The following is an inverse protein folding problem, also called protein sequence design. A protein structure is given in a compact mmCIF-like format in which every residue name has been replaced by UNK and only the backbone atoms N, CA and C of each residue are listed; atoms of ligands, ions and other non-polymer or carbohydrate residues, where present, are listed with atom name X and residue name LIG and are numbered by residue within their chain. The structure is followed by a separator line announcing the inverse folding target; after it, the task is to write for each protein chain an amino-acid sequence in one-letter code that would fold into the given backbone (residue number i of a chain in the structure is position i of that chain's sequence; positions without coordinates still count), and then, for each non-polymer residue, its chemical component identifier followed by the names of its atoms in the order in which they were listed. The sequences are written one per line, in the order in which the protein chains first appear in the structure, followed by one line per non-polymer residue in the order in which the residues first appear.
data_IF_267714105534
#
_entry.id   IF_267714105534
#
_cell.length_a   1.000
_cell.length_b   1.000
_cell.length_c   1.000
_cell.angle_alpha   90.00
_cell.angle_beta   90.00
_cell.angle_gamma   90.00
#
_symmetry.space_group_name_H-M   'P 1'
#
loop_
_entity.id
_entity.type
_entity.pdbx_description
1 polymer ?
#
# COMPACT_ATOMS: atom_id res chain seq x y z
N UNK A 1 7.42 1.91 -10.70
CA UNK A 1 6.72 2.24 -9.28
C UNK A 1 5.75 1.23 -8.82
N UNK A 2 4.99 1.54 -9.63
CA UNK A 2 3.57 0.68 -9.24
C UNK A 2 3.32 -0.73 -9.05
N UNK A 3 4.41 -1.64 -10.02
CA UNK A 3 4.39 -3.27 -10.07
C UNK A 3 5.25 -3.51 -8.87
N UNK A 4 6.30 -2.76 -8.43
CA UNK A 4 6.75 -3.48 -7.31
C UNK A 4 6.06 -3.46 -6.11
N UNK A 5 5.27 -2.48 -5.63
CA UNK A 5 4.41 -2.46 -4.55
C UNK A 5 2.98 -3.29 -4.78
N UNK A 6 2.57 -3.31 -5.72
CA UNK A 6 1.14 -3.99 -6.67
C UNK A 6 1.51 -5.54 -5.42
N UNK A 7 2.74 -6.20 -6.09
CA UNK A 7 2.79 -8.11 -5.21
C UNK A 7 2.68 -7.84 -3.75
N UNK A 8 2.89 -6.77 -3.16
CA UNK A 8 3.73 -7.13 -1.57
C UNK A 8 1.93 -6.83 -1.05
N UNK A 9 1.35 -5.82 -1.68
CA UNK A 9 -0.43 -5.21 -0.81
C UNK A 9 -1.39 -6.11 -1.73
N UNK A 10 -0.78 -7.15 -2.73
CA UNK A 10 -1.96 -7.75 -3.19
C UNK A 10 -1.89 -9.59 -2.25
N UNK A 11 -0.42 -9.59 -1.99
CA UNK A 11 0.21 -10.89 -1.03
C UNK A 11 -0.83 -10.56 0.21
N UNK A 12 -0.78 -9.39 1.27
CA UNK A 12 -1.52 -9.09 2.21
C UNK A 12 -2.69 -9.01 2.08
N UNK A 13 -3.12 -8.84 0.85
CA UNK A 13 -4.89 -8.58 0.95
C UNK A 13 -5.33 -10.04 0.40
N UNK A 14 -5.14 -11.21 -0.31
CA UNK A 14 -5.31 -12.19 -0.35
C UNK A 14 -5.52 -13.27 0.94
N UNK A 15 -3.74 -12.92 1.29
CA UNK A 15 -3.55 -13.58 2.89
C UNK A 15 -4.79 -13.41 3.98
N UNK A 16 -4.93 -12.12 4.10
CA UNK A 16 -6.07 -11.85 5.14
C UNK A 16 -7.59 -12.31 4.67
N UNK A 17 -7.36 -12.43 3.19
CA UNK A 17 -8.80 -12.84 2.76
C UNK A 17 -9.17 -14.40 2.97
N UNK A 18 -8.05 -14.87 2.60
CA UNK A 18 -8.23 -16.82 3.36
C UNK A 18 -8.79 -17.10 4.54
N UNK A 19 -7.48 -16.14 5.12
CA UNK A 19 -7.70 -15.93 6.72
C UNK A 19 -9.18 -16.01 7.41
N UNK A 20 -9.61 -15.18 6.55
CA UNK A 20 -11.32 -14.49 7.40
C UNK A 20 -12.21 -15.56 6.51
N UNK A 21 -12.39 -16.61 5.58
CA UNK A 21 -12.89 -17.77 4.63
C UNK A 21 -13.48 -18.48 5.85
N UNK A 22 -12.72 -19.18 6.99
CA UNK A 22 -13.39 -19.78 7.62
C UNK A 22 -14.37 -19.51 9.11
N UNK A 23 -13.74 -18.12 9.18
CA UNK A 23 -15.11 -17.44 9.89
C UNK A 23 -16.61 -17.54 9.22
N UNK A 24 -16.64 -17.08 8.08
CA UNK A 24 -17.73 -16.85 7.35
C UNK A 24 -18.43 -18.23 7.02
N UNK A 25 -17.69 -19.66 6.71
CA UNK A 25 -18.22 -20.76 6.56
C UNK A 25 -18.43 -21.06 7.78
N UNK A 26 -18.25 -20.95 8.87
CA UNK A 26 -18.06 -22.03 10.00
C UNK A 26 -19.85 -21.96 10.82
N UNK A 27 -20.47 -22.94 10.75
CA UNK A 27 -21.59 -22.96 11.17
C UNK A 27 -21.40 -23.23 13.03
N UNK A 28 -22.57 -22.99 13.60
CA UNK A 28 -22.20 -23.22 15.00
C UNK A 28 -23.32 -22.40 15.90
N UNK A 29 -22.80 -22.22 17.53
CA UNK A 29 -23.07 -21.13 18.44
C UNK A 29 -22.28 -20.45 18.48
N UNK A 30 -22.80 -18.68 18.11
CA UNK A 30 -22.05 -17.98 17.50
C UNK A 30 -22.04 -17.40 16.52
N UNK A 31 -22.18 -18.21 15.32
CA UNK A 31 -22.28 -18.03 14.01
C UNK A 31 -22.59 -16.74 13.55
N UNK A 32 -23.68 -16.19 14.50
CA UNK A 32 -23.59 -14.93 13.54
C UNK A 32 -23.06 -13.82 13.97
N UNK A 33 -22.55 -13.86 15.12
CA UNK A 33 -21.12 -12.99 15.54
C UNK A 33 -20.18 -12.94 14.77
N UNK A 34 -19.43 -14.65 14.47
CA UNK A 34 -18.41 -15.14 13.90
C UNK A 34 -18.37 -14.47 12.13
N UNK A 35 -20.23 -14.38 11.85
CA UNK A 35 -20.41 -14.15 9.98
C UNK A 35 -20.28 -12.63 10.02
N UNK A 36 -20.69 -11.50 11.07
CA UNK A 36 -20.38 -10.18 11.32
C UNK A 36 -18.87 -10.06 10.79
N UNK A 37 -18.12 -10.57 12.15
CA UNK A 37 -17.12 -9.93 12.36
C UNK A 37 -16.34 -10.21 10.69
N UNK A 38 -16.35 -11.39 9.99
CA UNK A 38 -15.83 -11.89 9.18
C UNK A 38 -16.09 -10.85 7.61
N UNK A 39 -17.47 -10.40 7.92
CA UNK A 39 -18.27 -9.73 6.63
C UNK A 39 -17.36 -8.28 7.05
N UNK A 40 -16.85 -7.91 7.85
CA UNK A 40 -16.46 -6.39 8.37
C UNK A 40 -15.32 -6.30 7.90
N UNK A 41 -14.46 -7.73 8.41
CA UNK A 41 -12.73 -7.99 8.25
C UNK A 41 -12.51 -7.63 6.34
N UNK A 42 -13.56 -8.10 6.00
CA UNK A 42 -12.86 -9.16 4.56
C UNK A 42 -13.48 -7.46 3.54
N UNK A 43 -14.56 -6.47 3.75
CA UNK A 43 -15.05 -5.27 3.44
C UNK A 43 -14.02 -4.31 3.49
N UNK A 44 -13.57 -4.19 4.99
CA UNK A 44 -12.73 -3.13 5.19
C UNK A 44 -11.56 -3.56 5.03
N UNK A 45 -11.04 -4.53 4.96
CA UNK A 45 -9.48 -5.14 4.21
C UNK A 45 -9.55 -4.76 2.65
N UNK A 46 -10.73 -4.79 1.57
CA UNK A 46 -10.60 -4.87 0.68
C UNK A 46 -10.88 -3.56 0.34
N UNK A 47 -11.67 -2.96 1.27
CA UNK A 47 -12.24 -1.18 0.86
C UNK A 47 -10.93 -0.16 0.84
N UNK A 48 -9.69 -0.82 2.71
CA UNK A 48 -8.72 0.14 2.40
C UNK A 48 -7.68 -0.18 1.65
N UNK A 49 -7.42 -1.45 0.78
CA UNK A 49 -6.40 -2.01 0.22
C UNK A 49 -6.39 -0.93 -1.17
N UNK A 50 -8.21 -1.00 -2.02
CA UNK A 50 -8.33 -0.38 -2.48
C UNK A 50 -8.08 1.59 -2.86
N UNK A 51 -8.52 2.22 -1.79
CA UNK A 51 -8.22 3.05 -1.43
C UNK A 51 -6.99 3.37 -1.09
N UNK A 52 -5.85 2.76 -0.48
CA UNK A 52 -4.68 2.68 -0.12
C UNK A 52 -3.92 2.97 -1.59
N UNK A 53 -4.28 1.67 -2.79
CA UNK A 53 -3.97 1.54 -4.20
C UNK A 53 -4.01 3.22 -5.00
N UNK A 54 -5.30 3.89 -4.62
CA UNK A 54 -5.77 4.85 -5.62
C UNK A 54 -5.11 6.48 -4.73
N UNK A 55 -5.31 6.13 -3.23
CA UNK A 55 -5.17 7.32 -2.69
C UNK A 55 -4.31 7.91 -2.28
N UNK A 56 -3.19 7.23 -2.03
CA UNK A 56 -1.65 7.42 -1.56
C UNK A 56 -1.00 8.22 -3.15
N UNK A 57 -0.97 6.84 -4.07
CA UNK A 57 -0.53 7.82 -5.38
C UNK A 57 -0.75 9.30 -5.98
N UNK A 58 -2.10 9.04 -5.69
CA UNK A 58 -2.77 10.39 -5.94
C UNK A 58 -2.35 11.51 -5.45
N UNK A 59 -2.19 11.32 -3.77
CA UNK A 59 -2.01 12.68 -3.10
C UNK A 59 -0.36 12.41 -3.40
N UNK A 60 0.48 11.02 -3.95
CA UNK A 60 1.66 11.78 -4.02
C UNK A 60 2.18 12.36 -5.27
N UNK A 61 0.91 12.37 -6.60
CA UNK A 61 1.35 12.63 -7.75
C UNK A 61 1.12 14.66 -7.41
N UNK A 62 -0.28 14.58 -6.30
CA UNK A 62 -0.51 16.27 -6.11
C UNK A 62 0.43 16.66 -5.31
N UNK A 63 1.10 16.16 -4.02
CA UNK A 63 2.10 16.67 -3.58
C UNK A 63 3.50 16.54 -4.22
N UNK A 64 4.08 15.52 -4.89
CA UNK A 64 5.48 15.78 -5.84
C UNK A 64 5.81 16.84 -6.32
N UNK A 65 4.39 17.69 -7.02
CA UNK A 65 4.09 19.08 -8.06
C UNK A 65 5.10 19.82 -6.91
N UNK A 66 4.82 19.81 -5.70
CA UNK A 66 5.27 21.18 -5.01
C UNK A 66 6.57 20.44 -4.45
N UNK A 67 7.06 19.08 -4.25
CA UNK A 67 8.29 19.11 -4.16
C UNK A 67 9.66 17.88 -5.19
N UNK A 68 10.52 19.19 -5.39
CA UNK A 68 11.63 18.44 -5.94
C UNK A 68 11.79 17.47 -6.21
N UNK A 69 11.85 16.56 -7.37
CA UNK A 69 12.11 15.31 -7.00
C UNK A 69 13.67 14.87 -6.87
N UNK A 70 13.69 13.95 -6.08
CA UNK A 70 14.88 13.30 -4.80
C UNK A 70 16.36 13.14 -6.47
N UNK A 71 15.87 13.00 -7.53
CA UNK A 71 16.79 12.80 -8.44
C UNK A 71 17.35 14.21 -9.36
N UNK A 72 16.91 14.77 -9.00
CA UNK A 72 17.19 16.41 -9.27
C UNK A 72 18.38 16.85 -8.19
N UNK A 73 18.17 16.73 -6.56
CA UNK A 73 19.21 16.48 -6.16
C UNK A 73 20.13 15.67 -6.10
N UNK A 74 19.45 14.53 -6.38
CA UNK A 74 21.54 13.38 -6.69
C UNK A 74 22.14 13.89 -7.77
N UNK A 75 21.60 14.52 -8.95
CA UNK A 75 22.07 14.46 -10.18
C UNK A 75 23.29 16.87 -9.87
N UNK A 76 22.67 17.12 -8.46
CA UNK A 76 23.47 18.01 -8.31
C UNK A 76 24.50 18.45 -7.80
N UNK A 77 24.35 17.04 -6.84
CA UNK A 77 25.33 16.42 -5.62
C UNK A 77 26.76 16.12 -6.46
N UNK A 78 26.26 14.89 -7.79
CA UNK A 78 27.24 14.59 -8.15
C UNK A 78 28.08 15.68 -9.35
N UNK A 79 27.36 16.63 -9.97
CA UNK A 79 27.76 17.64 -10.50
C UNK A 79 28.70 18.63 -9.73
N UNK A 80 28.17 19.00 -8.36
CA UNK A 80 29.25 19.93 -7.43
C UNK A 80 30.63 18.54 -7.12
N UNK A 81 30.25 17.52 -7.02
CA UNK A 81 31.64 16.45 -6.69
C UNK A 81 32.61 16.22 -7.96
N UNK A 82 32.40 16.61 -9.25
CA UNK A 82 32.87 16.45 -10.41
C UNK A 82 33.87 18.17 -10.39
N UNK A 83 33.13 18.95 -9.42
CA UNK A 83 33.85 20.17 -9.83
C UNK A 83 34.20 20.55 -8.21
N UNK A 84 34.34 19.83 -7.30
CA UNK A 84 35.08 20.34 -6.19
C UNK A 84 35.56 18.30 -6.43
N UNK A 85 36.99 18.20 -7.12
CA UNK A 85 37.34 17.39 -6.38
C UNK A 85 38.58 17.79 -5.18
N UNK A 86 37.31 17.25 -4.18
CA UNK A 86 38.60 17.32 -2.74
C UNK A 86 40.27 16.96 -3.16
N UNK A 87 40.52 18.09 -2.87
CA UNK A 87 41.96 18.23 -3.04
C UNK A 87 42.62 17.02 -2.04
#
# INVERSE_FOLDING_TARGET
AAILRLRPILMTSLSTAIGAMPLVLASGAGANSRFTIGLVIVAGVSLATLLTLFVVPSFYRLLAGYTRSPEALTREIEGLDKLTPAA
#
